data_IF_992451276986
#
_entry.id   IF_992451276986
#
_cell.length_a   1.000
_cell.length_b   1.000
_cell.length_c   1.000
_cell.angle_alpha   90.00
_cell.angle_beta   90.00
_cell.angle_gamma   90.00
#
_symmetry.space_group_name_H-M   'P 1'
#
loop_
_entity.id
_entity.type
_entity.pdbx_description
1 polymer ?
#
# COMPACT_ATOMS: atom_id res chain seq x y z
N UNK A 1 9.31 -20.76 3.13
CA UNK A 1 9.99 -20.25 4.34
C UNK A 1 8.79 -19.66 4.22
N UNK A 2 8.26 -19.54 6.06
CA UNK A 2 7.53 -19.02 6.86
C UNK A 2 7.72 -17.50 6.61
N UNK A 3 6.93 -16.57 6.45
CA UNK A 3 6.49 -15.37 6.68
C UNK A 3 5.53 -15.09 7.91
N UNK A 4 5.49 -14.29 8.23
CA UNK A 4 4.63 -13.66 9.08
C UNK A 4 5.21 -12.16 9.28
N UNK A 5 3.52 -11.39 8.73
CA UNK A 5 3.46 -10.15 8.61
C UNK A 5 2.42 -9.60 9.60
N UNK A 6 2.74 -8.12 10.04
CA UNK A 6 1.57 -8.00 10.89
C UNK A 6 1.22 -6.31 10.83
N UNK A 7 0.11 -6.05 10.33
CA UNK A 7 -0.26 -4.79 9.97
C UNK A 7 -1.25 -4.06 10.46
N UNK A 8 -1.24 -2.62 10.99
CA UNK A 8 -1.99 -1.68 11.65
C UNK A 8 -3.27 -1.48 10.37
N UNK A 9 -4.13 -1.84 10.95
CA UNK A 9 -5.83 -0.98 9.69
C UNK A 9 -6.43 -0.59 10.45
N UNK A 10 -6.55 0.70 10.08
CA UNK A 10 -7.60 1.39 11.02
C UNK A 10 -8.88 1.21 10.18
N UNK A 11 -9.79 0.51 11.03
CA UNK A 11 -11.25 -0.08 10.62
C UNK A 11 -12.34 0.25 10.99
N UNK A 12 -12.07 1.79 11.53
CA UNK A 12 -13.39 2.11 12.48
C UNK A 12 -13.75 3.31 11.01
N UNK A 13 -15.03 3.93 11.35
CA UNK A 13 -15.38 4.67 10.69
C UNK A 13 -15.63 4.62 9.20
N UNK A 14 -15.52 3.34 8.58
CA UNK A 14 -15.88 2.65 7.57
C UNK A 14 -17.25 3.43 6.99
N UNK A 15 -17.01 4.43 6.14
CA UNK A 15 -18.24 5.33 5.25
C UNK A 15 -18.47 4.44 4.11
N UNK A 16 -19.83 3.68 3.72
CA UNK A 16 -20.09 3.50 2.69
C UNK A 16 -21.11 4.20 1.96
N UNK A 17 -21.51 4.19 0.44
CA UNK A 17 -22.76 5.11 0.61
C UNK A 17 -23.92 4.45 0.74
N UNK A 18 -24.02 3.81 1.75
CA UNK A 18 -25.20 3.20 2.46
C UNK A 18 -24.99 3.83 3.83
N UNK A 19 -24.22 4.34 4.15
CA UNK A 19 -24.32 4.31 5.93
C UNK A 19 -22.47 4.00 6.38
N UNK A 20 -22.58 4.28 7.83
CA UNK A 20 -21.47 3.82 8.56
C UNK A 20 -21.36 2.03 8.79
N UNK A 21 -20.53 1.62 8.09
CA UNK A 21 -20.62 0.25 8.14
C UNK A 21 -20.18 -0.46 9.75
N UNK A 22 -21.03 -1.44 10.34
CA UNK A 22 -20.46 -1.79 11.39
C UNK A 22 -19.03 -2.38 11.49
N UNK A 23 -17.98 -2.33 12.69
CA UNK A 23 -16.81 -2.20 12.53
C UNK A 23 -16.75 -3.96 12.46
N UNK A 24 -17.60 -4.99 12.29
CA UNK A 24 -17.20 -6.66 12.37
C UNK A 24 -17.47 -6.68 10.86
N UNK A 25 -18.40 -5.70 9.82
CA UNK A 25 -18.36 -6.06 8.34
C UNK A 25 -17.18 -5.63 7.77
N UNK A 26 -16.19 -4.71 8.72
CA UNK A 26 -15.50 -3.87 7.72
C UNK A 26 -14.06 -4.70 8.37
N UNK A 27 -14.08 -5.93 9.73
CA UNK A 27 -13.09 -6.62 9.85
C UNK A 27 -13.64 -7.82 8.97
N UNK A 28 -14.19 -8.19 8.77
CA UNK A 28 -14.41 -9.31 7.59
C UNK A 28 -13.73 -9.51 6.45
N UNK A 29 -14.01 -7.79 5.78
CA UNK A 29 -13.78 -7.25 4.41
C UNK A 29 -12.00 -7.47 4.25
N UNK A 30 -11.54 -6.67 5.50
CA UNK A 30 -10.08 -6.58 5.56
C UNK A 30 -9.69 -8.32 6.00
N UNK A 31 -9.91 -9.39 6.44
CA UNK A 31 -9.62 -10.62 6.66
C UNK A 31 -10.41 -11.37 5.27
N UNK A 32 -11.25 -10.89 4.13
CA UNK A 32 -11.21 -11.82 2.78
C UNK A 32 -10.22 -10.47 2.01
N UNK A 33 -9.45 -9.82 2.06
CA UNK A 33 -8.79 -9.43 1.54
C UNK A 33 -7.18 -9.88 1.58
N UNK A 34 -6.96 -9.60 2.68
CA UNK A 34 -5.88 -10.20 3.62
C UNK A 34 -5.83 -11.98 2.90
N UNK A 35 -6.75 -12.95 2.97
CA UNK A 35 -6.90 -14.18 2.64
C UNK A 35 -6.53 -14.33 0.91
N UNK A 36 -6.87 -13.56 0.16
CA UNK A 36 -6.85 -13.12 -1.04
C UNK A 36 -5.92 -13.20 -1.70
N UNK A 37 -4.99 -12.59 -0.77
CA UNK A 37 -3.55 -12.70 -1.52
C UNK A 37 -2.89 -14.16 -1.97
N UNK A 38 -1.66 -14.09 -2.87
CA UNK A 38 -1.28 -15.46 -3.41
C UNK A 38 -0.16 -15.47 -2.20
N UNK A 39 -0.07 -17.02 -1.97
CA UNK A 39 0.87 -16.87 -0.55
C UNK A 39 0.85 -16.73 0.59
N UNK A 40 -0.20 -16.39 0.77
CA UNK A 40 -1.23 -16.30 2.27
C UNK A 40 -1.64 -17.49 2.45
N UNK A 41 -0.96 -18.14 3.37
CA UNK A 41 -1.78 -19.48 4.16
C UNK A 41 -2.88 -19.16 5.12
N UNK A 42 -2.38 -18.18 6.46
CA UNK A 42 -3.38 -17.40 7.17
C UNK A 42 -3.77 -16.03 7.62
N UNK A 43 -4.77 -15.61 8.02
CA UNK A 43 -4.88 -14.23 8.35
C UNK A 43 -5.68 -14.19 9.54
N UNK A 44 -5.17 -13.80 10.73
CA UNK A 44 -5.97 -13.33 11.83
C UNK A 44 -6.02 -12.53 12.36
N UNK A 45 -7.32 -11.89 12.91
CA UNK A 45 -7.21 -9.96 13.32
C UNK A 45 -6.38 -10.58 15.13
N UNK A 46 -5.63 -9.90 15.65
CA UNK A 46 -4.87 -9.27 16.70
C UNK A 46 -5.29 -7.93 17.32
N UNK A 47 -4.38 -7.62 18.26
CA UNK A 47 -5.00 -6.23 19.19
C UNK A 47 -6.27 -6.49 20.20
N UNK A 48 -5.98 -5.48 21.26
CA UNK A 48 -7.49 -5.62 21.98
C UNK A 48 -8.39 -4.72 21.37
N UNK A 49 -8.42 -3.71 20.70
CA UNK A 49 -9.21 -3.27 19.26
C UNK A 49 -9.69 -4.08 18.51
N UNK A 50 -8.71 -5.27 18.19
CA UNK A 50 -9.01 -5.87 16.86
C UNK A 50 -8.53 -4.92 15.64
N UNK A 51 -7.49 -4.33 15.77
CA UNK A 51 -6.83 -3.17 14.56
C UNK A 51 -5.79 -3.66 14.12
N UNK A 52 -5.41 -4.98 13.99
CA UNK A 52 -4.25 -5.61 13.84
C UNK A 52 -4.47 -6.25 12.74
N UNK A 53 -4.01 -6.83 11.78
CA UNK A 53 -4.14 -8.34 10.78
C UNK A 53 -2.35 -9.13 10.80
N UNK A 54 -2.61 -9.92 11.51
CA UNK A 54 -1.35 -11.40 11.43
C UNK A 54 -1.61 -12.08 10.24
N UNK A 55 -0.70 -11.63 8.98
CA UNK A 55 -0.96 -12.87 8.07
C UNK A 55 0.40 -13.47 7.73
N UNK A 56 0.15 -14.92 7.68
CA UNK A 56 0.94 -16.12 7.64
C UNK A 56 1.26 -16.50 6.58
N UNK A 57 2.16 -16.97 5.81
CA UNK A 57 2.34 -17.57 4.52
C UNK A 57 3.53 -17.65 3.75
N UNK A 58 3.93 -17.94 2.77
CA UNK A 58 4.92 -18.51 2.05
C UNK A 58 4.76 -17.24 1.25
N UNK A 59 6.53 -16.40 0.75
CA UNK A 59 6.95 -15.19 -0.51
C UNK A 59 5.17 -14.48 -0.64
N UNK A 60 5.13 -13.96 0.53
CA UNK A 60 3.61 -12.94 0.72
C UNK A 60 4.43 -11.13 0.34
N UNK A 61 3.63 -10.72 -0.82
CA UNK A 61 3.41 -9.58 -1.02
C UNK A 61 3.08 -8.55 0.06
N UNK A 62 4.27 -8.17 0.84
CA UNK A 62 3.29 -7.39 1.93
C UNK A 62 2.88 -5.84 0.98
N UNK A 63 3.72 -5.58 -0.15
CA UNK A 63 3.29 -4.15 -0.70
C UNK A 63 2.38 -4.22 -1.16
N UNK A 64 1.41 -5.21 -2.40
CA UNK A 64 0.32 -5.28 -2.60
C UNK A 64 -0.50 -5.73 -1.54
N UNK A 65 -0.63 -6.02 -0.59
CA UNK A 65 -1.53 -6.42 0.35
C UNK A 65 -1.56 -5.20 1.38
N UNK A 66 -0.44 -4.64 1.75
CA UNK A 66 -1.03 -2.91 2.29
C UNK A 66 -1.90 -2.12 0.90
N UNK A 67 -1.34 -2.36 0.07
CA UNK A 67 -2.16 -1.78 -1.20
C UNK A 67 -3.46 -1.76 -1.16
N UNK A 68 -3.41 -3.00 -1.34
CA UNK A 68 -4.89 -3.79 -1.55
C UNK A 68 -5.99 -2.87 0.15
N UNK A 69 -5.73 -3.25 1.25
CA UNK A 69 -6.20 -3.08 2.25
C UNK A 69 -6.54 -1.18 2.46
N UNK A 70 -5.31 -0.22 2.15
CA UNK A 70 -5.72 0.89 1.75
C UNK A 70 -6.91 1.42 0.81
N UNK A 71 -6.77 0.73 0.24
CA UNK A 71 -7.61 1.00 -1.37
C UNK A 71 -9.17 0.53 -1.03
N UNK A 72 -9.07 -0.42 0.25
CA UNK A 72 -10.76 -0.88 0.24
C UNK A 72 -11.58 -1.09 1.69
N UNK A 73 -10.28 -0.53 2.42
CA UNK A 73 -10.50 -0.84 4.02
C UNK A 73 -10.16 0.38 4.90
N UNK A 74 -9.20 0.88 4.88
CA UNK A 74 -8.75 2.22 5.08
C UNK A 74 -7.34 2.32 5.35
N UNK A 75 -6.93 3.61 6.22
CA UNK A 75 -5.46 3.38 6.36
C UNK A 75 -4.64 2.25 7.12
N UNK A 76 -3.67 1.39 6.21
CA UNK A 76 -3.04 0.46 6.71
C UNK A 76 -1.26 0.86 6.74
N UNK A 77 -0.77 -0.13 7.88
CA UNK A 77 0.92 0.21 8.44
C UNK A 77 1.41 -0.87 8.41
N UNK A 78 2.64 -1.03 8.03
CA UNK A 78 3.35 -2.25 8.04
C UNK A 78 3.97 -2.56 9.63
N UNK A 79 3.78 -2.97 10.63
CA UNK A 79 4.14 -2.61 11.88
C UNK A 79 5.46 -3.56 12.08
N UNK A 80 5.10 -4.97 11.74
CA UNK A 80 6.05 -6.41 11.58
C UNK A 80 6.19 -7.12 10.63
N UNK A 81 7.06 -7.28 9.91
CA UNK A 81 7.81 -8.90 8.84
C UNK A 81 8.80 -9.70 9.63
N UNK A 82 8.49 -10.75 10.03
CA UNK A 82 9.56 -11.76 10.77
C UNK A 82 8.87 -13.27 9.43
N UNK A 83 10.51 -13.17 9.03
CA UNK A 83 10.77 -14.31 7.95
C UNK A 83 11.73 -15.34 8.71
N UNK A 84 11.56 -16.48 8.52
CA UNK A 84 12.15 -17.39 9.41
C UNK A 84 13.20 -17.74 8.15
N UNK A 85 14.28 -17.13 8.26
CA UNK A 85 16.25 -18.07 8.10
C UNK A 85 16.39 -17.06 7.30
N UNK A 86 17.48 -16.69 8.08
CA UNK A 86 19.24 -16.27 7.93
C UNK A 86 19.10 -14.38 7.18
N UNK A 87 19.65 -13.69 7.90
CA UNK A 87 20.35 -12.66 7.49
C UNK A 87 20.13 -11.78 6.42
N UNK A 88 19.36 -10.36 6.29
CA UNK A 88 20.30 -8.96 6.03
C UNK A 88 19.37 -8.42 6.66
N UNK A 89 20.08 -7.72 7.81
CA UNK A 89 20.14 -6.54 8.14
C UNK A 89 20.06 -5.38 7.66
N UNK A 90 18.92 -5.05 6.94
CA UNK A 90 18.90 -3.57 6.26
C UNK A 90 17.94 -2.82 7.42
N UNK A 91 18.99 -2.13 8.29
CA UNK A 91 19.05 -0.98 9.25
C UNK A 91 18.11 0.09 7.78
N UNK A 92 17.21 0.97 8.24
CA UNK A 92 16.77 2.13 8.16
C UNK A 92 17.82 2.72 7.91
N UNK A 93 18.19 3.27 7.02
CA UNK A 93 19.16 4.30 6.13
C UNK A 93 18.43 5.61 6.46
N UNK A 94 18.40 6.30 7.64
CA UNK A 94 17.94 7.53 8.19
C UNK A 94 18.31 8.74 7.58
N UNK A 95 17.23 8.75 6.69
CA UNK A 95 17.46 9.70 5.35
C UNK A 95 17.43 11.14 6.01
N UNK A 96 18.55 11.52 6.33
CA UNK A 96 18.98 12.97 6.61
C UNK A 96 18.15 13.50 5.60
N UNK A 97 17.25 14.02 5.49
CA UNK A 97 16.35 15.36 4.71
C UNK A 97 17.67 16.64 4.56
N UNK A 98 18.71 16.59 3.33
CA UNK A 98 18.99 17.85 2.77
C UNK A 98 17.81 18.58 2.27
N UNK A 99 17.61 19.61 3.15
CA UNK A 99 16.38 20.46 2.47
C UNK A 99 17.19 21.15 0.94
N UNK A 100 16.60 20.79 0.14
CA UNK A 100 16.97 21.77 -1.34
C UNK A 100 16.20 23.19 -1.33
N UNK A 101 16.92 24.39 -1.94
CA UNK A 101 16.26 25.62 -1.74
C UNK A 101 15.22 25.32 -3.32
N UNK A 102 14.03 25.47 -3.01
CA UNK A 102 12.92 25.52 -4.14
C UNK A 102 13.42 26.73 -4.80
N UNK A 103 13.81 26.44 -6.37
CA UNK A 103 13.27 27.67 -6.57
C UNK A 103 14.31 27.24 -7.96
N UNK A 104 13.87 26.78 -9.13
CA UNK A 104 14.35 26.40 -10.72
C UNK A 104 12.99 25.93 -11.40
N UNK A 105 12.63 26.92 -12.10
CA UNK A 105 11.02 26.60 -12.67
C UNK A 105 12.27 26.61 -14.20
N UNK A 106 12.32 26.32 -15.12
CA UNK A 106 13.06 26.08 -16.45
C UNK A 106 11.69 26.12 -17.33
N UNK A 107 12.36 27.47 -17.57
CA UNK A 107 10.89 28.62 -18.62
C UNK A 107 10.34 27.63 -19.92
N UNK A 108 9.60 27.05 -20.25
CA UNK A 108 9.60 26.22 -21.42
C UNK A 108 9.44 27.68 -22.18
N UNK A 109 11.03 27.67 -23.23
CA UNK A 109 11.20 28.36 -24.68
C UNK A 109 10.01 27.37 -25.21
N UNK A 110 9.19 28.37 -25.98
CA UNK A 110 8.55 27.81 -27.16
C UNK A 110 8.99 27.34 -28.27
N UNK A 111 9.03 25.90 -28.31
CA UNK A 111 8.98 25.18 -29.37
C UNK A 111 8.23 25.69 -30.71
N UNK A 112 9.14 26.13 -31.43
CA UNK A 112 8.35 26.05 -32.90
C UNK A 112 7.47 25.16 -33.45
N UNK A 113 6.20 25.05 -33.93
CA UNK A 113 5.86 24.14 -34.91
C UNK A 113 6.23 24.00 -35.54
N UNK A 114 6.45 22.46 -36.05
CA UNK A 114 7.07 22.04 -37.78
C UNK A 114 5.73 21.41 -38.11
N UNK A 115 4.86 22.21 -38.75
CA UNK A 115 3.87 22.01 -39.97
C UNK A 115 4.83 21.28 -40.94
N UNK A 116 4.80 19.64 -41.37
CA UNK A 116 5.11 19.44 -42.61
C UNK A 116 4.07 19.74 -43.71
N UNK A 117 4.52 20.62 -44.72
CA UNK A 117 3.65 21.46 -45.67
C UNK A 117 4.04 20.12 -46.95
N UNK A 118 2.46 19.63 -46.96
CA UNK A 118 2.29 19.13 -48.70
C UNK A 118 1.22 17.81 -48.20
N UNK A 119 -0.43 17.90 -48.32
CA UNK A 119 -0.98 17.31 -48.92
C UNK A 119 -1.93 17.81 -50.05
N UNK A 120 -1.80 18.28 -51.13
CA UNK A 120 -3.06 18.79 -52.01
C UNK A 120 -4.05 18.06 -52.17
N UNK A 121 -5.12 18.87 -52.10
CA UNK A 121 -6.35 17.97 -52.75
C UNK A 121 -6.82 19.16 -53.48
N UNK A 122 -7.78 18.99 -55.12
CA UNK A 122 -7.94 19.56 -56.08
C UNK A 122 -6.73 19.76 -56.99
#
# INVERSE_FOLDING_TARGET
MKQTVVIKVEMDGHKSFFGELDGQKVRSKALKIAVGISGVVSASLKGDEKNQIEVKGEMIDTIKLTKLLRKKVGFAEIITVAEDKKEEKKEEPKVEYKAWPYNYIPSYSSYPFYTPSGITYY
#
